data_IF_910673444487
#
_entry.id   IF_910673444487
#
_cell.length_a   1.000
_cell.length_b   1.000
_cell.length_c   1.000
_cell.angle_alpha   90.00
_cell.angle_beta   90.00
_cell.angle_gamma   90.00
#
_symmetry.space_group_name_H-M   'P 1'
#
loop_
_entity.id
_entity.type
_entity.pdbx_description
1 polymer ?
#
# COMPACT_ATOMS: atom_id res chain seq x y z
N UNK A 1 11.79 28.97 21.15
CA UNK A 1 11.35 27.86 20.37
C UNK A 1 10.45 29.42 19.58
N UNK A 2 10.69 29.11 17.91
CA UNK A 2 9.89 30.28 17.73
C UNK A 2 8.21 29.38 16.63
N UNK A 3 7.33 29.76 17.20
CA UNK A 3 6.22 29.62 16.52
C UNK A 3 6.07 29.87 14.72
N UNK A 4 6.17 29.14 14.38
CA UNK A 4 5.93 29.36 12.70
C UNK A 4 4.54 28.75 12.05
N UNK A 5 3.50 29.03 12.56
CA UNK A 5 2.74 29.15 12.78
C UNK A 5 1.89 29.56 11.11
N UNK A 6 1.44 29.13 9.86
CA UNK A 6 0.68 29.74 8.77
C UNK A 6 0.14 30.86 9.15
N UNK A 7 0.77 32.00 8.65
CA UNK A 7 0.21 33.03 9.06
C UNK A 7 -1.42 33.08 8.41
N UNK A 8 -2.06 33.08 9.84
CA UNK A 8 -3.83 32.72 9.13
C UNK A 8 -4.35 34.29 8.52
N UNK A 9 -3.49 35.11 8.93
CA UNK A 9 -4.09 36.31 8.65
C UNK A 9 -4.70 37.02 7.50
N UNK A 10 -4.51 36.40 6.21
CA UNK A 10 -5.18 37.01 4.88
C UNK A 10 -5.86 35.74 4.41
N UNK A 11 -5.63 34.46 5.26
CA UNK A 11 -6.33 33.41 4.59
C UNK A 11 -7.77 33.15 5.18
N UNK A 12 -7.82 33.38 6.52
CA UNK A 12 -8.85 33.50 6.82
C UNK A 12 -10.75 33.77 6.22
N UNK A 13 -10.25 34.55 5.01
CA UNK A 13 -11.56 34.83 4.13
C UNK A 13 -11.81 33.85 3.24
N UNK A 14 -10.28 33.21 2.56
CA UNK A 14 -10.47 32.07 1.68
C UNK A 14 -11.01 31.28 2.29
N UNK A 15 -10.26 30.46 3.44
CA UNK A 15 -11.07 29.40 4.32
C UNK A 15 -12.15 29.49 5.12
N UNK A 16 -12.70 30.57 4.93
CA UNK A 16 -13.83 30.97 5.78
C UNK A 16 -15.54 30.85 4.32
N UNK A 17 -14.82 31.17 3.04
CA UNK A 17 -15.49 30.95 2.27
C UNK A 17 -15.72 30.04 1.61
N UNK A 18 -14.67 29.18 1.42
CA UNK A 18 -14.44 27.51 0.94
C UNK A 18 -14.04 26.28 1.92
N UNK A 19 -14.92 26.75 3.15
CA UNK A 19 -14.20 25.62 4.31
C UNK A 19 -15.09 24.46 4.08
N UNK A 20 -16.41 24.74 3.94
CA UNK A 20 -17.44 23.32 3.49
C UNK A 20 -17.01 22.86 2.35
N UNK A 21 -16.68 23.52 1.38
CA UNK A 21 -15.54 22.86 0.21
C UNK A 21 -14.42 21.97 0.38
N UNK A 22 -13.70 22.21 1.15
CA UNK A 22 -12.39 21.87 1.78
C UNK A 22 -12.73 20.54 3.07
N UNK A 23 -14.02 21.15 3.79
CA UNK A 23 -13.88 19.73 4.34
C UNK A 23 -14.44 18.44 3.95
N UNK A 24 -15.69 18.97 2.41
CA UNK A 24 -16.15 17.97 2.12
C UNK A 24 -15.37 17.10 1.03
N UNK A 25 -14.03 17.67 0.68
CA UNK A 25 -12.53 17.29 0.13
C UNK A 25 -12.19 16.17 0.75
N UNK A 26 -11.72 16.83 1.75
CA UNK A 26 -11.48 16.21 3.18
C UNK A 26 -12.12 14.93 3.32
N UNK A 27 -13.16 14.90 3.48
CA UNK A 27 -13.64 13.52 3.54
C UNK A 27 -14.05 12.90 2.37
N UNK A 28 -14.45 13.35 1.08
CA UNK A 28 -14.34 11.90 0.04
C UNK A 28 -12.70 11.67 0.28
N UNK A 29 -11.57 11.96 0.39
CA UNK A 29 -10.53 11.53 0.15
C UNK A 29 -10.04 10.51 1.18
N UNK A 30 -10.78 10.49 2.57
CA UNK A 30 -10.58 9.92 3.36
C UNK A 30 -11.65 8.65 3.00
N UNK A 31 -12.68 8.78 2.52
CA UNK A 31 -13.58 7.62 2.15
C UNK A 31 -12.72 7.11 0.88
N UNK A 32 -12.27 7.30 0.06
CA UNK A 32 -11.61 6.89 -1.06
C UNK A 32 -10.35 5.87 -0.56
N UNK A 33 -9.44 6.60 0.32
CA UNK A 33 -8.34 6.18 0.96
C UNK A 33 -8.90 4.84 1.88
N UNK A 34 -10.10 4.77 2.40
CA UNK A 34 -10.95 3.72 2.35
C UNK A 34 -11.39 2.86 1.72
N UNK A 35 -11.63 2.78 0.83
CA UNK A 35 -11.93 2.06 -0.31
C UNK A 35 -10.69 1.61 -0.95
N UNK A 36 -9.82 1.91 -0.96
CA UNK A 36 -8.41 1.48 -1.54
C UNK A 36 -7.74 1.00 -0.53
N UNK A 37 -8.06 0.60 0.75
CA UNK A 37 -7.71 -0.35 2.13
C UNK A 37 -8.45 -1.71 1.85
N UNK A 38 -10.07 -1.48 1.71
CA UNK A 38 -10.93 -2.13 1.52
C UNK A 38 -10.21 -3.23 0.15
N UNK A 39 -10.40 -2.64 -1.47
CA UNK A 39 -9.96 -3.33 -2.36
C UNK A 39 -8.31 -3.76 -1.92
N UNK A 40 -7.47 -3.38 -1.16
CA UNK A 40 -6.39 -4.31 -0.77
C UNK A 40 -6.53 -5.55 -0.60
N UNK A 41 -7.53 -5.94 0.60
CA UNK A 41 -7.63 -6.67 1.26
C UNK A 41 -8.49 -7.60 0.42
N UNK A 42 -9.35 -7.11 -0.57
CA UNK A 42 -9.86 -8.03 -1.43
C UNK A 42 -9.13 -8.70 -2.35
N UNK A 43 -8.05 -7.87 -3.03
CA UNK A 43 -7.23 -8.75 -3.80
C UNK A 43 -6.13 -9.70 -3.08
N UNK A 44 -5.60 -9.40 -1.87
CA UNK A 44 -5.31 -10.63 -0.82
C UNK A 44 -6.19 -11.93 -0.76
N UNK A 45 -7.63 -11.59 -0.47
CA UNK A 45 -8.49 -12.99 -0.51
C UNK A 45 -8.11 -13.74 -1.59
N UNK A 46 -8.75 -12.90 -2.55
CA UNK A 46 -8.86 -13.31 -3.82
C UNK A 46 -7.87 -13.73 -4.74
N UNK A 47 -6.85 -13.33 -4.88
CA UNK A 47 -5.27 -14.04 -5.05
C UNK A 47 -4.62 -15.27 -4.35
N UNK A 48 -5.14 -15.05 -2.93
CA UNK A 48 -4.82 -16.19 -2.58
C UNK A 48 -5.71 -17.27 -2.62
N UNK A 49 -6.95 -17.01 -2.28
CA UNK A 49 -7.41 -18.64 -2.39
C UNK A 49 -7.95 -19.10 -4.15
N UNK A 50 -7.69 -17.76 -4.88
CA UNK A 50 -7.51 -18.88 -6.57
C UNK A 50 -5.87 -19.42 -6.55
N UNK A 51 -4.38 -18.95 -5.87
CA UNK A 51 -3.65 -19.83 -6.26
C UNK A 51 -4.18 -20.91 -5.56
N UNK A 52 -4.47 -20.84 -4.29
CA UNK A 52 -4.29 -22.17 -3.74
C UNK A 52 -5.48 -23.15 -4.45
N UNK A 53 -6.49 -22.45 -4.80
CA UNK A 53 -7.80 -23.37 -6.24
C UNK A 53 -6.54 -23.93 -7.04
N UNK A 54 -6.20 -23.40 -7.75
CA UNK A 54 -5.61 -23.57 -8.86
C UNK A 54 -4.65 -24.51 -8.28
N UNK A 55 -3.70 -24.13 -7.30
CA UNK A 55 -2.60 -25.64 -6.79
C UNK A 55 -3.08 -26.78 -6.89
N UNK A 56 -4.14 -26.88 -5.71
CA UNK A 56 -4.66 -27.94 -5.83
C UNK A 56 -5.43 -28.62 -6.32
N UNK A 57 -6.08 -28.34 -7.30
CA UNK A 57 -6.68 -28.42 -8.51
C UNK A 57 -5.48 -29.28 -9.47
N UNK A 58 -4.52 -28.80 -9.68
CA UNK A 58 -3.64 -29.38 -10.84
C UNK A 58 -2.73 -30.03 -10.13
N UNK A 59 -2.41 -29.99 -8.56
CA UNK A 59 -1.93 -31.44 -8.05
C UNK A 59 -2.72 -32.52 -8.24
N UNK A 60 -4.28 -32.78 -7.87
CA UNK A 60 -4.87 -33.26 -7.56
C UNK A 60 -4.98 -34.23 -8.84
N UNK A 61 -5.03 -33.22 -10.34
CA UNK A 61 -4.79 -34.05 -11.93
C UNK A 61 -3.99 -34.39 -12.03
N UNK A 62 -2.23 -33.97 -11.46
CA UNK A 62 -1.13 -34.57 -11.59
C UNK A 62 -1.13 -36.09 -11.37
N UNK A 63 -1.55 -36.20 -9.78
CA UNK A 63 -1.43 -37.19 -9.02
C UNK A 63 -2.44 -37.95 -9.49
N UNK A 64 -3.14 -38.35 -10.08
CA UNK A 64 -4.60 -39.07 -10.84
C UNK A 64 -3.73 -39.80 -12.22
N UNK A 65 -2.90 -39.03 -13.05
CA UNK A 65 -1.95 -39.25 -14.34
C UNK A 65 -1.02 -39.12 -14.65
N UNK A 66 -0.30 -39.55 -12.85
CA UNK A 66 1.09 -39.57 -12.53
C UNK A 66 2.22 -38.37 -13.43
N UNK A 67 1.67 -37.29 -13.77
CA UNK A 67 2.70 -36.21 -15.02
C UNK A 67 3.21 -35.20 -14.13
N UNK A 68 4.27 -35.39 -13.81
CA UNK A 68 5.17 -34.80 -13.15
C UNK A 68 5.70 -33.19 -13.70
N UNK A 69 5.41 -32.86 -14.84
CA UNK A 69 5.49 -31.73 -15.73
C UNK A 69 4.01 -31.00 -15.67
N UNK A 70 2.55 -31.71 -14.93
CA UNK A 70 1.52 -31.05 -14.45
C UNK A 70 2.04 -30.47 -13.15
N UNK A 71 2.82 -31.43 -11.96
CA UNK A 71 2.99 -30.90 -10.98
C UNK A 71 3.93 -29.68 -11.05
N UNK A 72 4.60 -29.80 -11.90
CA UNK A 72 5.76 -28.27 -12.22
C UNK A 72 4.67 -27.55 -12.26
N UNK A 73 4.21 -27.55 -13.34
CA UNK A 73 3.26 -26.43 -13.56
C UNK A 73 2.37 -25.65 -12.74
N UNK A 74 1.59 -26.32 -11.90
CA UNK A 74 1.02 -26.42 -10.78
C UNK A 74 1.64 -25.23 -9.67
N UNK A 75 2.95 -25.59 -9.47
CA UNK A 75 3.65 -24.80 -8.29
C UNK A 75 3.83 -23.33 -9.24
N UNK A 76 4.66 -23.45 -10.40
CA UNK A 76 4.45 -22.23 -11.05
C UNK A 76 3.43 -20.72 -11.36
N UNK A 77 2.20 -21.71 -11.88
CA UNK A 77 1.00 -21.04 -12.11
C UNK A 77 0.79 -20.40 -10.73
N UNK A 78 1.05 -21.24 -9.91
CA UNK A 78 0.19 -20.75 -8.42
C UNK A 78 1.05 -19.54 -7.69
N UNK A 79 2.76 -19.43 -7.96
CA UNK A 79 3.65 -18.56 -7.59
C UNK A 79 3.24 -17.73 -8.53
N UNK A 80 2.91 -17.51 -9.74
CA UNK A 80 2.71 -16.49 -10.80
C UNK A 80 1.64 -15.81 -10.29
N UNK A 81 0.41 -16.21 -9.86
CA UNK A 81 -1.21 -15.70 -9.42
C UNK A 81 -0.68 -15.32 -8.09
N UNK A 82 0.40 -15.58 -7.07
CA UNK A 82 0.60 -14.87 -6.16
C UNK A 82 1.08 -13.62 -6.06
N UNK A 83 2.19 -13.46 -6.85
CA UNK A 83 2.80 -12.71 -7.37
C UNK A 83 2.49 -11.25 -8.38
N UNK A 84 1.18 -11.80 -8.89
CA UNK A 84 0.28 -11.20 -9.25
C UNK A 84 -0.26 -9.94 -8.28
N UNK A 85 -1.06 -10.76 -7.56
CA UNK A 85 -1.50 -10.16 -6.55
C UNK A 85 -1.07 -9.14 -5.43
N UNK A 86 0.05 -9.51 -5.64
CA UNK A 86 1.37 -8.86 -4.78
C UNK A 86 1.71 -7.21 -5.58
N UNK A 87 1.36 -7.74 -7.02
CA UNK A 87 2.20 -6.41 -7.46
C UNK A 87 0.78 -5.11 -7.78
N UNK A 88 -0.73 -6.15 -7.51
CA UNK A 88 -1.43 -5.10 -7.83
C UNK A 88 -1.70 -4.72 -5.90
N UNK A 89 -1.22 -5.13 -5.11
CA UNK A 89 -1.37 -4.91 -3.99
C UNK A 89 -0.68 -3.38 -3.56
N UNK A 90 1.00 -3.86 -3.85
CA UNK A 90 1.94 -2.93 -3.70
C UNK A 90 1.76 -1.49 -4.87
N UNK A 91 0.71 -1.56 -5.83
CA UNK A 91 -0.26 -0.33 -6.74
C UNK A 91 -0.69 0.11 -5.95
N UNK A 92 -1.84 -0.59 -5.30
CA UNK A 92 -3.14 0.12 -4.20
C UNK A 92 -1.97 0.95 -3.60
N UNK A 93 -1.54 0.81 -2.57
CA UNK A 93 -0.35 1.06 -1.50
C UNK A 93 0.15 2.51 -1.75
N UNK A 94 0.88 2.05 -3.21
CA UNK A 94 1.17 3.62 -3.82
C UNK A 94 0.07 4.49 -4.00
N UNK A 95 -0.86 4.27 -4.40
CA UNK A 95 -2.14 5.08 -4.60
C UNK A 95 -2.66 5.35 -3.46
N UNK A 96 -2.52 5.19 -2.57
CA UNK A 96 -2.45 5.91 -0.88
C UNK A 96 -1.70 6.94 -0.39
N UNK A 97 -0.62 6.55 -0.38
CA UNK A 97 0.95 7.49 -0.80
C UNK A 97 0.80 8.30 -1.74
N UNK A 98 0.10 8.30 -2.66
CA UNK A 98 -0.13 9.95 -3.55
C UNK A 98 -1.31 10.27 -3.34
N UNK A 99 -2.18 10.25 -2.69
CA UNK A 99 -3.14 10.97 -1.63
C UNK A 99 -2.65 11.78 -0.42
N UNK A 100 -1.36 11.30 0.37
CA UNK A 100 -1.06 12.05 1.38
C UNK A 100 -0.77 13.89 1.00
N UNK A 101 -0.02 14.47 -0.29
CA UNK A 101 0.36 15.70 -0.34
C UNK A 101 -0.90 16.58 -0.33
N UNK A 102 -2.26 15.92 -0.68
CA UNK A 102 -3.72 16.39 -0.70
C UNK A 102 -4.38 16.21 0.56
N UNK A 103 -4.22 15.46 1.03
CA UNK A 103 -4.34 14.95 2.61
C UNK A 103 -3.87 16.42 3.32
N UNK A 104 -2.11 16.33 3.59
CA UNK A 104 -1.35 17.41 4.23
C UNK A 104 -2.14 18.50 3.79
N UNK A 105 -2.04 18.92 2.48
CA UNK A 105 -2.59 20.62 2.09
C UNK A 105 -4.24 20.51 2.81
N UNK A 106 -4.97 19.84 2.84
CA UNK A 106 -6.37 20.46 3.56
C UNK A 106 -6.18 20.25 5.22
N UNK A 107 -5.35 19.55 5.79
CA UNK A 107 -5.29 18.96 6.85
C UNK A 107 -4.67 20.45 7.31
N UNK A 108 -3.91 21.54 6.73
CA UNK A 108 -3.03 22.52 6.98
C UNK A 108 -4.30 23.90 6.62
N UNK A 109 -4.93 23.61 6.03
CA UNK A 109 -5.79 24.43 5.39
C UNK A 109 -7.33 24.09 6.58
N UNK A 110 -7.48 23.35 7.00
CA UNK A 110 -8.77 23.18 7.93
C UNK A 110 -8.33 22.87 9.39
N UNK A 111 -6.66 23.08 9.64
CA UNK A 111 -6.33 23.08 11.23
C UNK A 111 -6.49 21.90 11.96
N UNK A 112 -6.67 20.51 11.15
CA UNK A 112 -6.91 18.73 10.88
C UNK A 112 -5.08 18.82 11.65
N UNK A 113 -4.94 17.95 12.29
CA UNK A 113 -3.72 17.49 12.52
C UNK A 113 -3.34 15.97 12.75
N UNK A 114 -4.91 15.05 12.67
CA UNK A 114 -4.94 13.38 12.26
C UNK A 114 -3.65 13.20 11.21
N UNK A 115 -3.81 13.42 10.15
CA UNK A 115 -2.68 12.45 9.25
C UNK A 115 -1.44 12.79 8.98
N UNK A 116 -1.21 14.12 9.83
CA UNK A 116 0.27 14.89 9.79
C UNK A 116 0.75 13.70 10.94
N UNK A 117 -0.07 13.93 12.12
CA UNK A 117 0.75 13.19 13.67
C UNK A 117 0.66 11.79 13.36
N UNK A 118 -0.29 11.19 12.38
CA UNK A 118 0.34 9.73 12.54
C UNK A 118 1.34 9.47 11.36
N UNK A 119 1.38 10.02 10.07
CA UNK A 119 3.01 10.35 9.63
C UNK A 119 4.23 10.86 10.39
N UNK A 120 3.67 11.54 10.98
CA UNK A 120 5.38 11.80 12.64
C UNK A 120 5.30 11.08 13.02
N UNK A 121 4.56 10.16 13.72
CA UNK A 121 4.86 8.78 14.86
C UNK A 121 5.47 7.71 13.96
N UNK A 122 6.17 7.86 12.98
CA UNK A 122 6.20 6.50 12.24
C UNK A 122 7.59 6.04 12.25
N UNK A 123 8.25 4.95 12.91
CA UNK A 123 9.32 4.91 14.18
C UNK A 123 10.34 4.24 12.47
N UNK A 124 10.64 4.75 11.12
CA UNK A 124 10.58 3.72 10.31
C UNK A 124 11.44 4.79 8.95
N UNK A 125 10.78 6.00 8.88
CA UNK A 125 11.54 7.13 8.07
C UNK A 125 11.97 8.36 8.68
N UNK A 126 12.59 8.78 8.30
CA UNK A 126 12.98 10.40 8.85
C UNK A 126 12.49 10.86 7.70
N UNK A 127 11.72 10.29 6.33
CA UNK A 127 11.53 11.02 4.97
C UNK A 127 9.80 11.20 5.29
N UNK A 128 9.23 10.47 5.82
CA UNK A 128 7.60 10.91 6.01
C UNK A 128 7.57 11.84 6.93
N UNK A 129 8.42 11.70 7.86
CA UNK A 129 8.60 13.21 8.82
C UNK A 129 8.94 14.30 8.33
N UNK A 130 9.92 13.95 8.36
CA UNK A 130 10.75 15.39 7.15
C UNK A 130 9.74 16.35 6.39
N UNK A 131 9.04 15.51 5.35
CA UNK A 131 7.97 15.68 4.69
C UNK A 131 7.15 16.86 5.10
N UNK A 132 6.58 16.19 6.09
CA UNK A 132 5.52 17.09 6.95
C UNK A 132 6.36 17.95 8.33
N UNK A 133 7.10 18.00 8.15
CA UNK A 133 8.15 18.89 9.03
C UNK A 133 8.30 20.65 8.06
N UNK A 134 8.47 20.02 6.94
CA UNK A 134 8.65 20.93 5.51
C UNK A 134 7.12 21.51 5.21
N UNK A 135 6.59 20.73 5.21
CA UNK A 135 5.43 21.26 4.40
C UNK A 135 4.24 22.03 5.58
N UNK A 136 4.72 21.64 7.20
CA UNK A 136 4.52 22.59 7.90
C UNK A 136 4.85 24.19 8.66
N UNK A 137 6.18 23.85 7.70
CA UNK A 137 7.01 25.37 7.91
C UNK A 137 7.21 26.34 6.30
N UNK A 138 5.91 25.80 5.66
CA UNK A 138 5.84 26.22 4.52
C UNK A 138 5.14 27.58 4.76
N UNK A 139 5.01 28.70 4.06
CA UNK A 139 4.76 29.81 4.14
C UNK A 139 4.30 30.39 3.01
N UNK A 140 2.89 30.33 3.01
CA UNK A 140 2.38 30.75 1.28
C UNK A 140 0.91 31.89 1.06
N UNK A 141 1.30 32.79 0.28
CA UNK A 141 -0.25 33.60 0.44
C UNK A 141 -1.31 33.38 0.12
N UNK A 142 -1.37 31.91 -0.53
CA UNK A 142 -2.65 31.82 -0.67
C UNK A 142 -2.83 30.20 -1.00
N UNK A 143 -4.25 29.55 -0.88
CA UNK A 143 -4.89 27.84 -0.71
C UNK A 143 -4.02 27.06 -2.11
N UNK A 144 -4.02 27.81 -3.16
CA UNK A 144 -2.89 27.48 -4.13
C UNK A 144 -1.97 27.08 -4.44
N UNK A 145 -1.18 28.41 -3.76
CA UNK A 145 0.58 28.20 -3.19
C UNK A 145 0.85 27.23 -2.50
N UNK A 146 -0.16 27.13 -1.20
CA UNK A 146 0.47 26.03 -0.33
C UNK A 146 0.06 24.63 -0.98
N UNK A 147 -0.45 24.27 -2.08
CA UNK A 147 -0.84 22.76 -2.76
C UNK A 147 0.56 22.70 -3.14
N UNK A 148 0.77 24.33 -4.07
CA UNK A 148 2.38 23.88 -4.75
C UNK A 148 3.72 23.53 -3.96
N UNK A 149 3.76 23.61 -3.04
CA UNK A 149 4.72 23.86 -2.44
C UNK A 149 4.81 22.64 -1.59
N UNK A 150 3.34 22.37 -1.04
CA UNK A 150 3.75 20.91 -0.35
C UNK A 150 3.50 20.02 -1.22
N UNK A 151 3.11 20.33 -2.54
CA UNK A 151 3.37 18.72 -2.99
C UNK A 151 4.57 19.00 -3.99
N UNK A 152 5.50 20.13 -4.31
CA UNK A 152 6.76 19.97 -4.52
C UNK A 152 7.82 19.32 -3.39
N UNK A 153 7.77 19.21 -1.86
CA UNK A 153 8.27 18.68 -0.87
C UNK A 153 8.00 17.29 -0.78
N UNK A 154 6.71 16.66 -1.73
CA UNK A 154 6.24 15.20 -1.87
C UNK A 154 6.85 14.21 -3.03
N UNK A 155 7.78 12.90 -2.60
CA UNK A 155 8.48 12.62 -3.23
C UNK A 155 7.92 11.07 -2.97
N UNK A 156 7.22 10.37 -3.95
CA UNK A 156 6.59 9.30 -3.80
C UNK A 156 7.99 7.87 -3.53
N UNK A 157 9.13 8.09 -3.74
CA UNK A 157 10.06 7.63 -3.75
C UNK A 157 10.25 7.33 -2.65
N UNK A 158 10.54 8.35 -1.32
CA UNK A 158 10.72 8.53 0.03
C UNK A 158 10.02 7.31 1.02
N UNK A 159 9.00 7.15 0.13
CA UNK A 159 7.85 6.77 0.97
C UNK A 159 8.05 4.63 0.94
N UNK A 160 8.40 4.06 2.03
CA UNK A 160 9.06 2.80 1.69
C UNK A 160 8.01 2.14 1.48
N UNK A 161 7.99 1.16 0.28
CA UNK A 161 6.62 0.36 -0.18
C UNK A 161 6.48 -1.14 0.65
N UNK A 162 7.65 -1.34 1.17
CA UNK A 162 7.15 -2.16 2.74
C UNK A 162 6.58 -1.50 4.22
N UNK A 163 5.50 -0.94 4.69
CA UNK A 163 4.62 -0.28 5.19
C UNK A 163 4.23 -1.68 5.89
N UNK A 164 3.24 -1.44 7.02
CA UNK A 164 2.91 -2.50 7.83
C UNK A 164 2.02 -3.26 7.16
N UNK A 165 1.48 -2.79 5.96
CA UNK A 165 -0.10 -3.33 5.27
C UNK A 165 1.15 -4.19 4.54
N UNK A 166 1.75 -3.97 3.61
CA UNK A 166 2.54 -4.57 2.66
C UNK A 166 3.24 -6.03 2.65
N UNK A 167 4.40 -5.36 4.60
CA UNK A 167 5.06 -6.18 5.14
C UNK A 167 4.26 -7.71 5.24
N UNK A 168 3.31 -7.92 5.99
CA UNK A 168 2.47 -8.96 6.38
C UNK A 168 1.97 -9.58 5.14
N UNK A 169 1.70 -9.20 4.03
CA UNK A 169 1.29 -9.77 3.03
C UNK A 169 2.49 -10.50 2.22
N UNK A 170 3.53 -9.29 2.07
CA UNK A 170 4.61 -10.04 1.58
C UNK A 170 5.09 -11.03 1.98
N UNK A 171 4.78 -11.27 3.50
CA UNK A 171 5.75 -12.66 4.17
C UNK A 171 4.85 -13.59 3.61
N UNK A 172 3.45 -13.34 3.62
CA UNK A 172 2.27 -14.34 3.58
C UNK A 172 2.59 -14.67 1.58
N UNK A 173 2.69 -13.89 1.12
CA UNK A 173 3.25 -14.34 -0.70
C UNK A 173 4.07 -15.32 -0.73
N UNK A 174 5.85 -15.10 0.16
CA UNK A 174 6.98 -15.62 0.23
C UNK A 174 6.48 -16.99 0.61
N UNK A 175 5.56 -17.78 1.75
CA UNK A 175 5.52 -18.57 2.49
C UNK A 175 4.49 -19.19 1.84
N UNK A 176 3.64 -18.31 0.85
CA UNK A 176 2.44 -19.09 -0.15
C UNK A 176 3.23 -20.01 -0.91
N UNK A 177 3.67 -19.35 -2.15
CA UNK A 177 5.17 -19.54 -2.86
C UNK A 177 6.21 -20.70 -2.19
N UNK A 178 6.70 -20.58 -1.26
CA UNK A 178 7.23 -21.80 -1.06
C UNK A 178 7.21 -23.10 -0.49
N UNK A 179 5.67 -22.65 0.34
CA UNK A 179 4.77 -23.95 0.48
C UNK A 179 4.53 -24.75 -0.35
N UNK A 180 3.98 -23.70 -1.73
CA UNK A 180 3.65 -24.90 -3.13
C UNK A 180 4.91 -25.55 -3.89
N UNK A 181 6.07 -25.05 -3.66
CA UNK A 181 7.29 -25.45 -4.02
C UNK A 181 7.97 -26.85 -2.67
N UNK A 182 7.50 -26.51 -1.48
CA UNK A 182 8.18 -27.83 -0.41
C UNK A 182 7.38 -29.09 -0.87
N UNK A 183 5.77 -28.89 -1.20
CA UNK A 183 5.15 -29.95 -1.52
C UNK A 183 5.21 -30.29 -2.88
N UNK A 184 5.74 -29.72 -3.83
CA UNK A 184 6.52 -30.58 -5.00
C UNK A 184 7.40 -31.36 -4.73
N UNK A 185 8.30 -30.50 -4.12
CA UNK A 185 9.79 -31.22 -3.30
C UNK A 185 9.40 -32.53 -2.62
N UNK A 186 8.43 -32.84 -1.84
CA UNK A 186 7.97 -33.89 -0.78
C UNK A 186 7.47 -34.94 -1.97
N UNK A 187 6.52 -34.47 -2.81
CA UNK A 187 5.97 -35.41 -3.49
C UNK A 187 6.98 -35.65 -4.97
N UNK A 188 8.05 -35.41 -5.81
CA UNK A 188 8.53 -35.36 -6.24
C UNK A 188 10.03 -36.19 -5.65
N UNK A 189 10.65 -35.73 -4.61
CA UNK A 189 11.96 -36.76 -4.45
C UNK A 189 11.80 -38.02 -4.32
N UNK A 190 10.83 -38.37 -3.27
CA UNK A 190 10.57 -40.19 -3.53
C UNK A 190 10.53 -41.08 -4.64
N UNK A 191 10.04 -40.62 -5.83
CA UNK A 191 10.10 -40.39 -7.12
C UNK A 191 11.66 -41.02 -7.73
N UNK A 192 12.51 -39.91 -7.45
CA UNK A 192 13.98 -40.14 -7.80
C UNK A 192 14.52 -40.70 -6.74
N UNK A 193 14.10 -40.65 -5.72
CA UNK A 193 15.19 -41.30 -5.02
C UNK A 193 15.19 -42.25 -4.04
N UNK A 194 13.61 -42.64 -4.22
CA UNK A 194 13.13 -43.80 -3.66
C UNK A 194 13.22 -45.33 -3.92
N UNK A 195 13.58 -45.01 -4.87
CA UNK A 195 14.50 -46.53 -5.81
C UNK A 195 15.80 -47.01 -5.17
N UNK A 196 15.93 -47.20 -4.12
CA UNK A 196 17.11 -48.20 -3.70
C UNK A 196 17.00 -49.36 -2.72
#
# INVERSE_FOLDING_TARGET
>A
MPERHWEVGHTLNEVRQHGPAYAAEYAAIHDQRIALIRQYNIWYAIGFATSMGVYWMLVYTSLSISSLPLMMAAGVIASCIMWFAYRVVLNIDRGVVALYPRIVCLELILGYDFYRDYLRRRPRGDSERSFIEKSEQTVADSTGALWREVYSHFNDKDFPGDRRITTHFKRAAYLSIAMYWAIIAVVVAPQYFGRG
#
